data_IF_088264009393
#
_entry.id   IF_088264009393
#
_cell.length_a   1.000
_cell.length_b   1.000
_cell.length_c   1.000
_cell.angle_alpha   90.00
_cell.angle_beta   90.00
_cell.angle_gamma   90.00
#
_symmetry.space_group_name_H-M   'P 1'
#
loop_
_entity.id
_entity.type
_entity.pdbx_description
1 polymer ?
#
# COMPACT_ATOMS: atom_id res chain seq x y z
N UNK A 1 36.93 20.07 -23.65
CA UNK A 1 35.88 19.33 -22.98
C UNK A 1 36.56 18.72 -21.92
N UNK A 2 36.27 19.24 -20.90
CA UNK A 2 36.95 18.38 -18.92
C UNK A 2 35.74 16.99 -18.37
N UNK A 3 36.10 15.80 -18.93
CA UNK A 3 35.24 14.95 -18.50
C UNK A 3 35.97 14.94 -16.60
N UNK A 4 34.57 14.80 -15.82
CA UNK A 4 34.51 14.86 -14.61
C UNK A 4 34.58 13.19 -14.53
N UNK A 5 35.45 12.62 -14.15
CA UNK A 5 35.57 11.28 -13.77
C UNK A 5 34.45 11.63 -12.39
N UNK A 6 32.96 10.85 -12.05
CA UNK A 6 32.85 10.65 -11.02
C UNK A 6 33.32 9.87 -10.13
N UNK A 7 34.19 10.28 -8.91
CA UNK A 7 34.63 8.91 -8.17
C UNK A 7 33.60 8.35 -7.74
N UNK A 8 33.59 6.78 -7.80
CA UNK A 8 32.75 5.78 -7.03
C UNK A 8 32.52 6.38 -5.19
N UNK A 9 31.75 7.07 -4.72
CA UNK A 9 32.03 6.85 -3.68
C UNK A 9 32.24 5.56 -2.82
N UNK A 10 33.38 5.59 -1.99
CA UNK A 10 33.70 4.04 -1.25
C UNK A 10 32.73 4.54 -0.20
N UNK A 11 32.04 3.33 -0.14
CA UNK A 11 30.87 2.95 0.94
C UNK A 11 31.05 3.18 2.54
N UNK A 12 32.32 3.93 3.42
CA UNK A 12 32.56 4.58 4.45
C UNK A 12 32.54 6.19 4.99
N UNK A 13 30.99 6.66 3.93
CA UNK A 13 31.18 7.94 4.35
C UNK A 13 29.92 7.81 5.09
N UNK A 14 29.76 8.99 5.86
CA UNK A 14 28.79 9.36 6.88
C UNK A 14 27.62 9.05 6.17
N UNK A 15 26.34 8.68 6.38
CA UNK A 15 24.92 8.45 6.07
C UNK A 15 24.53 9.53 6.59
N UNK A 16 23.56 10.62 6.64
CA UNK A 16 22.89 11.30 6.98
C UNK A 16 21.59 10.60 7.63
N UNK A 17 21.30 9.65 7.29
CA UNK A 17 19.85 9.02 7.72
C UNK A 17 20.07 7.31 7.34
N UNK A 18 19.69 6.17 7.77
CA UNK A 18 19.86 4.97 7.55
C UNK A 18 18.06 4.55 7.84
N UNK A 19 18.06 4.33 6.47
CA UNK A 19 16.36 3.34 6.05
C UNK A 19 16.62 2.36 6.77
N UNK A 20 17.60 1.52 6.65
CA UNK A 20 17.37 0.26 7.05
C UNK A 20 17.52 0.16 8.59
N UNK A 21 17.53 1.23 9.29
CA UNK A 21 17.57 1.40 10.62
C UNK A 21 15.71 1.79 10.85
N UNK A 22 15.02 2.30 10.13
CA UNK A 22 13.28 2.33 10.80
C UNK A 22 12.65 1.16 10.60
N UNK A 23 11.99 0.56 11.29
CA UNK A 23 11.00 0.12 11.42
C UNK A 23 9.77 0.31 11.72
N UNK A 24 8.59 -0.15 11.13
CA UNK A 24 7.02 0.05 11.52
C UNK A 24 6.69 0.16 13.21
N UNK A 25 5.87 1.40 13.06
CA UNK A 25 5.60 1.53 14.61
C UNK A 25 4.29 1.05 14.96
N UNK A 26 3.68 0.13 14.09
CA UNK A 26 2.46 -0.54 14.46
C UNK A 26 2.54 -2.08 13.87
N UNK A 27 1.80 -2.66 14.29
CA UNK A 27 1.79 -4.32 14.18
C UNK A 27 1.08 -4.50 12.97
N UNK A 28 2.16 -4.74 11.86
CA UNK A 28 1.72 -5.18 10.29
C UNK A 28 1.36 -6.50 10.08
N UNK A 29 -0.17 -7.06 10.95
CA UNK A 29 -0.95 -7.91 10.93
C UNK A 29 -1.63 -8.42 9.43
N UNK A 30 -1.46 -9.60 9.02
CA UNK A 30 -2.54 -9.38 7.70
C UNK A 30 -4.03 -8.86 7.98
N UNK A 31 -4.64 -8.13 6.89
CA UNK A 31 -5.96 -8.34 7.03
C UNK A 31 -6.66 -9.24 6.43
N UNK A 32 -7.46 -9.97 7.09
CA UNK A 32 -8.26 -11.90 6.81
C UNK A 32 -9.80 -11.42 6.69
N UNK A 33 -10.05 -11.97 5.34
CA UNK A 33 -11.42 -11.44 4.74
C UNK A 33 -11.68 -13.45 4.71
N UNK A 34 -13.26 -13.25 5.02
CA UNK A 34 -14.10 -14.35 4.17
C UNK A 34 -15.12 -13.85 3.20
N UNK A 35 -14.90 -14.42 1.88
CA UNK A 35 -15.78 -13.82 0.81
C UNK A 35 -15.75 -15.04 -0.52
N UNK A 36 -17.02 -15.43 -0.36
CA UNK A 36 -17.16 -16.78 -1.73
C UNK A 36 -16.85 -17.80 -1.33
N UNK A 37 -16.90 -18.02 -0.21
CA UNK A 37 -16.41 -19.32 0.50
C UNK A 37 -15.00 -19.92 0.99
N UNK A 38 -14.18 -18.92 0.48
CA UNK A 38 -12.81 -18.84 0.85
C UNK A 38 -12.70 -17.75 1.76
N UNK A 39 -11.25 -18.10 2.20
CA UNK A 39 -10.36 -16.83 3.18
C UNK A 39 -9.05 -16.27 1.88
N UNK A 40 -9.42 -14.95 2.32
CA UNK A 40 -8.49 -13.63 1.71
C UNK A 40 -7.42 -13.37 2.41
N UNK A 41 -6.22 -12.90 1.96
CA UNK A 41 -5.19 -12.27 3.14
C UNK A 41 -5.06 -11.17 2.39
N UNK A 42 -5.12 -10.16 3.00
CA UNK A 42 -4.43 -9.00 2.71
C UNK A 42 -3.26 -8.26 3.53
N UNK A 43 -1.67 -8.10 2.37
CA UNK A 43 -1.00 -7.93 3.50
C UNK A 43 -1.47 -6.26 3.93
N UNK A 44 -0.88 -5.60 4.71
CA UNK A 44 -0.92 -4.44 5.86
C UNK A 44 -0.67 -3.41 4.85
N UNK A 45 -1.13 -1.94 4.75
CA UNK A 45 -0.81 -1.32 3.91
C UNK A 45 0.25 -0.34 4.07
N UNK A 46 0.70 -0.40 5.16
CA UNK A 46 2.23 0.43 5.06
C UNK A 46 3.65 -0.48 4.48
N UNK A 47 3.24 -2.13 4.53
CA UNK A 47 3.95 -3.03 3.99
C UNK A 47 4.07 -3.31 2.40
N UNK A 48 2.93 -2.11 1.59
CA UNK A 48 2.71 -2.81 0.36
C UNK A 48 3.68 -1.89 -0.32
N UNK A 49 4.46 -1.83 -1.57
CA UNK A 49 5.65 -1.13 -1.90
C UNK A 49 4.87 0.47 -2.30
N UNK A 50 5.11 1.41 -1.98
CA UNK A 50 5.19 2.72 -2.02
C UNK A 50 5.12 3.04 -3.65
N UNK A 51 5.54 2.65 -4.81
CA UNK A 51 6.19 3.01 -5.89
C UNK A 51 5.24 2.80 -6.80
N UNK A 52 4.90 1.67 -6.75
CA UNK A 52 3.41 0.57 -7.10
C UNK A 52 1.81 1.12 -7.29
N UNK A 53 1.73 1.47 -5.65
CA UNK A 53 0.56 2.59 -5.27
C UNK A 53 0.74 3.95 -6.12
N UNK A 54 1.92 4.86 -5.82
CA UNK A 54 2.39 6.22 -6.57
C UNK A 54 1.87 6.29 -7.49
N UNK A 55 1.54 5.48 -8.70
CA UNK A 55 1.36 6.19 -10.30
C UNK A 55 -0.19 5.81 -9.79
N UNK A 56 -1.09 5.13 -9.46
CA UNK A 56 -2.44 5.40 -9.60
C UNK A 56 -3.44 6.19 -8.69
N UNK A 57 -2.48 7.26 -8.08
CA UNK A 57 -3.55 8.61 -7.64
C UNK A 57 -3.97 9.31 -8.52
N UNK A 58 -3.72 9.33 -9.78
CA UNK A 58 -4.13 10.37 -10.92
C UNK A 58 -5.53 9.71 -11.63
N UNK A 59 -6.05 8.19 -11.03
CA UNK A 59 -7.04 7.79 -11.76
C UNK A 59 -8.22 7.97 -10.41
N UNK A 60 -9.19 7.69 -10.61
CA UNK A 60 -10.40 8.50 -9.73
C UNK A 60 -10.13 7.13 -8.40
N UNK A 61 -11.13 7.94 -7.19
CA UNK A 61 -11.51 7.01 -6.31
C UNK A 61 -11.23 5.15 -6.73
N UNK A 62 -12.26 4.48 -7.34
CA UNK A 62 -12.54 3.17 -7.48
C UNK A 62 -11.09 2.43 -8.22
N UNK A 63 -10.60 3.20 -8.70
CA UNK A 63 -9.06 2.83 -9.59
C UNK A 63 -8.27 2.66 -8.44
N UNK A 64 -8.09 3.82 -7.40
CA UNK A 64 -7.48 3.56 -6.34
C UNK A 64 -7.36 2.43 -5.58
N UNK A 65 -8.39 2.41 -5.44
CA UNK A 65 -8.84 0.76 -4.15
C UNK A 65 -8.79 -0.39 -4.80
N UNK A 66 -8.95 -0.57 -6.18
CA UNK A 66 -8.52 -1.67 -6.72
C UNK A 66 -7.56 -1.80 -7.19
N UNK A 67 -6.49 -1.09 -7.37
CA UNK A 67 -4.65 -0.76 -7.36
C UNK A 67 -4.17 -1.69 -6.01
N UNK A 68 -4.71 -0.58 -4.82
CA UNK A 68 -4.64 -1.11 -3.44
C UNK A 68 -4.91 -3.10 -3.14
N UNK A 69 -6.13 -2.72 -3.44
CA UNK A 69 -6.65 -4.57 -3.18
C UNK A 69 -5.83 -5.61 -4.16
N UNK A 70 -5.39 -4.90 -5.36
CA UNK A 70 -4.47 -6.18 -6.08
C UNK A 70 -3.46 -6.60 -5.34
N UNK A 71 -2.70 -5.22 -4.69
CA UNK A 71 -0.94 -4.97 -4.44
C UNK A 71 -1.30 -5.71 -3.02
N UNK A 72 -2.27 -5.50 -2.69
CA UNK A 72 -2.67 -5.99 -1.01
C UNK A 72 -2.63 -7.90 -0.94
N UNK A 73 -3.22 -8.03 -2.37
CA UNK A 73 -3.50 -9.66 -2.34
C UNK A 73 -2.19 -10.47 -3.24
N UNK A 74 -1.85 -9.58 -4.20
CA UNK A 74 -0.66 -10.48 -4.39
C UNK A 74 -1.32 -11.43 -5.17
N UNK A 75 -0.84 -12.57 -5.62
CA UNK A 75 -1.01 -13.90 -6.17
C UNK A 75 -2.79 -14.37 -6.11
N UNK A 76 -3.25 -13.81 -5.01
CA UNK A 76 -5.13 -14.57 -4.89
C UNK A 76 -5.85 -13.50 -5.65
N UNK A 77 -5.42 -12.40 -5.90
CA UNK A 77 -5.71 -11.04 -6.71
C UNK A 77 -7.13 -12.12 -7.82
N UNK A 78 -6.38 -12.38 -8.52
CA UNK A 78 -7.02 -13.26 -9.85
C UNK A 78 -8.29 -14.22 -9.59
N UNK A 79 -7.85 -14.81 -8.72
CA UNK A 79 -9.12 -15.72 -8.04
C UNK A 79 -10.16 -14.90 -7.16
N UNK A 80 -9.35 -13.60 -6.36
CA UNK A 80 -10.25 -12.89 -5.60
C UNK A 80 -11.43 -12.09 -7.24
N UNK A 81 -10.55 -11.56 -8.13
CA UNK A 81 -11.20 -10.90 -8.93
C UNK A 81 -12.47 -11.53 -9.81
N UNK A 82 -12.34 -12.97 -9.95
CA UNK A 82 -13.05 -13.27 -10.71
C UNK A 82 -14.54 -13.57 -9.93
N UNK A 83 -15.08 -13.57 -8.07
CA UNK A 83 -15.76 -13.81 -8.04
C UNK A 83 -16.85 -12.30 -7.91
N UNK A 84 -16.80 -11.37 -8.58
CA UNK A 84 -17.58 -10.18 -8.83
C UNK A 84 -18.15 -9.37 -7.91
N UNK A 85 -17.14 -8.83 -7.49
CA UNK A 85 -17.47 -8.19 -6.31
C UNK A 85 -18.44 -6.64 -6.44
N UNK A 86 -19.62 -6.41 -6.40
CA UNK A 86 -20.39 -5.22 -6.53
C UNK A 86 -20.10 -4.03 -5.86
N UNK A 87 -19.77 -2.80 -6.09
CA UNK A 87 -19.22 -1.92 -5.97
C UNK A 87 -19.01 -1.55 -4.34
N UNK A 88 -20.54 -1.73 -3.85
CA UNK A 88 -20.64 -1.53 -2.51
C UNK A 88 -19.90 -1.98 -1.45
N UNK A 89 -20.01 -3.84 -1.81
CA UNK A 89 -19.15 -4.44 -1.08
C UNK A 89 -17.42 -4.44 -1.06
N UNK A 90 -16.78 -3.49 -2.13
CA UNK A 90 -15.86 -3.19 -2.50
C UNK A 90 -15.02 -1.86 -1.79
N UNK A 91 -16.26 -0.76 -1.67
CA UNK A 91 -16.00 0.23 -0.72
C UNK A 91 -15.97 0.02 1.01
N UNK A 92 -17.23 -1.46 1.05
CA UNK A 92 -16.87 -1.62 2.65
C UNK A 92 -15.85 -2.79 2.84
N UNK A 93 -15.10 -3.23 2.13
CA UNK A 93 -13.97 -4.05 1.93
C UNK A 93 -12.51 -2.80 2.40
N UNK A 94 -13.05 -2.16 1.42
CA UNK A 94 -11.54 -1.36 1.86
C UNK A 94 -11.61 -0.19 2.84
N UNK A 95 -13.07 0.30 3.20
CA UNK A 95 -12.99 0.69 4.47
C UNK A 95 -12.56 -0.36 5.72
N UNK A 96 -13.27 -0.94 5.71
CA UNK A 96 -12.78 -1.92 7.01
C UNK A 96 -10.92 -2.65 6.79
N UNK A 97 -10.50 -2.25 5.67
CA UNK A 97 -9.20 -2.73 5.54
C UNK A 97 -8.32 -1.56 5.93
N UNK A 98 -9.01 -0.02 5.69
CA UNK A 98 -8.01 0.56 6.38
C UNK A 98 -8.28 0.99 8.18
N UNK A 99 -9.25 0.88 8.61
CA UNK A 99 -9.50 0.72 10.03
C UNK A 99 -8.69 -0.31 10.41
N UNK A 100 -8.41 -1.82 9.58
CA UNK A 100 -7.55 -2.63 10.22
C UNK A 100 -5.99 -2.20 10.26
N UNK A 101 -5.65 -1.40 9.20
CA UNK A 101 -4.48 -0.51 9.25
C UNK A 101 -4.08 0.29 9.71
N UNK A 102 -4.97 0.98 11.07
CA UNK A 102 -4.73 2.32 11.39
C UNK A 102 -5.07 3.51 10.99
N UNK A 103 -5.47 3.03 10.10
CA UNK A 103 -5.81 4.37 8.96
C UNK A 103 -7.34 4.69 9.23
N UNK A 104 -7.67 6.17 9.52
CA UNK A 104 -9.03 6.54 9.27
C UNK A 104 -9.49 6.95 8.11
N UNK A 105 -10.58 6.38 8.12
CA UNK A 105 -11.38 6.32 6.16
C UNK A 105 -11.79 7.93 6.46
N UNK A 106 -10.94 8.11 5.37
CA UNK A 106 -10.84 10.04 5.43
C UNK A 106 -11.96 10.72 5.37
N UNK A 107 -11.96 11.47 6.61
CA UNK A 107 -12.30 12.57 6.68
C UNK A 107 -10.85 13.59 5.75
N UNK A 108 -11.74 13.94 4.80
CA UNK A 108 -11.06 15.03 4.10
C UNK A 108 -10.60 15.95 4.87
N UNK A 109 -10.25 15.93 6.43
CA UNK A 109 -9.62 17.10 7.30
C UNK A 109 -8.33 17.51 6.95
N UNK A 110 -8.14 18.91 5.75
CA UNK A 110 -7.11 19.63 6.20
C UNK A 110 -7.05 19.80 7.63
N UNK A 111 -5.21 20.08 7.99
CA UNK A 111 -5.25 20.20 9.33
C UNK A 111 -5.10 21.36 8.56
N UNK A 112 -6.06 22.78 9.07
CA UNK A 112 -6.75 24.10 8.58
C UNK A 112 -5.53 24.06 10.09
N UNK A 113 -4.42 24.67 10.40
CA UNK A 113 -3.94 25.50 10.88
C UNK A 113 -3.43 26.87 10.57
#
# INVERSE_FOLDING_TARGET
>A
MTSRTATKPTDNEPFDFNLDAVKAEVDLSPFRVHFGGQRWTFTHMEALDVWDLAESIERGDIQFIIKVLEEALGEQWEGFRKLGLPRYKMKALFEAYQQHCGLEPGESGASGS
#
